data_IF_495567012330
#
_entry.id   IF_495567012330
#
_cell.length_a   1.000
_cell.length_b   1.000
_cell.length_c   1.000
_cell.angle_alpha   90.00
_cell.angle_beta   90.00
_cell.angle_gamma   90.00
#
_symmetry.space_group_name_H-M   'P 1'
#
loop_
_entity.id
_entity.type
_entity.pdbx_description
1 polymer ?
#
# COMPACT_ATOMS: atom_id res chain seq x y z
N UNK A 1 -17.19 -7.22 30.08
CA UNK A 1 -16.43 -7.45 29.27
C UNK A 1 -17.04 -7.72 27.91
N UNK A 2 -16.40 -6.46 26.96
CA UNK A 2 -17.02 -6.81 25.32
C UNK A 2 -15.90 -7.92 24.90
N UNK A 3 -17.06 -8.72 24.23
CA UNK A 3 -16.24 -10.19 23.50
C UNK A 3 -16.08 -10.63 22.01
N UNK A 4 -16.65 -9.19 21.91
CA UNK A 4 -16.51 -9.36 20.17
C UNK A 4 -17.04 -7.91 19.72
N UNK A 5 -16.20 -7.01 18.76
CA UNK A 5 -16.60 -5.85 18.24
C UNK A 5 -16.47 -5.58 16.63
N UNK A 6 -17.01 -6.08 15.96
CA UNK A 6 -17.36 -5.80 14.56
C UNK A 6 -17.08 -4.93 13.94
N UNK A 7 -16.24 -4.26 12.51
CA UNK A 7 -16.50 -2.79 12.65
C UNK A 7 -17.41 -3.23 11.45
N UNK A 8 -18.27 -1.39 11.09
CA UNK A 8 -19.31 -1.64 10.17
C UNK A 8 -19.21 -1.22 8.91
N UNK A 9 -17.81 -0.36 8.98
CA UNK A 9 -17.18 -0.64 7.62
C UNK A 9 -15.65 -0.05 7.44
N UNK A 10 -14.86 -0.75 6.41
CA UNK A 10 -13.57 -0.47 6.23
C UNK A 10 -12.84 0.61 5.28
N UNK A 11 -12.10 1.39 6.15
CA UNK A 11 -11.46 2.46 5.42
C UNK A 11 -9.94 1.78 4.94
N UNK A 12 -9.47 1.89 3.62
CA UNK A 12 -8.61 1.53 2.96
C UNK A 12 -7.52 2.30 2.36
N UNK A 13 -6.48 2.70 2.39
CA UNK A 13 -5.15 3.40 2.49
C UNK A 13 -4.45 2.63 1.42
N UNK A 14 -4.13 3.04 0.27
CA UNK A 14 -3.17 2.62 -1.07
C UNK A 14 -2.46 3.74 -1.29
N UNK A 15 -1.33 3.86 -1.74
CA UNK A 15 0.00 4.64 -1.88
C UNK A 15 0.93 4.20 -2.54
N UNK A 16 1.67 2.75 -2.26
CA UNK A 16 2.29 2.08 -3.15
C UNK A 16 2.35 0.92 -2.67
N UNK A 17 2.72 0.07 -3.80
CA UNK A 17 2.21 -1.81 -3.97
C UNK A 17 3.44 -2.21 -2.88
N UNK A 18 3.68 -3.30 -2.53
CA UNK A 18 4.50 -4.33 -1.84
C UNK A 18 4.74 -5.11 -2.34
N UNK A 19 6.52 -5.93 -2.72
CA UNK A 19 6.81 -6.92 -3.59
C UNK A 19 7.74 -7.22 -2.86
N UNK A 20 7.59 -8.80 -2.72
CA UNK A 20 8.47 -9.81 -1.59
C UNK A 20 8.97 -11.01 -1.89
N UNK A 21 10.34 -11.27 -1.96
CA UNK A 21 10.70 -12.32 -2.89
C UNK A 21 10.90 -13.38 -1.14
N UNK A 22 11.42 -14.64 -1.83
CA UNK A 22 11.98 -15.71 -0.66
C UNK A 22 13.28 -15.42 -0.69
N UNK A 23 13.62 -15.20 0.76
CA UNK A 23 14.93 -14.97 1.59
C UNK A 23 16.19 -15.94 0.91
N UNK A 24 17.14 -15.22 0.26
CA UNK A 24 18.48 -15.58 -0.14
C UNK A 24 19.64 -15.36 0.48
N UNK A 25 19.52 -14.24 1.39
CA UNK A 25 19.92 -14.01 2.33
C UNK A 25 19.84 -14.36 3.60
N UNK A 26 21.20 -15.09 4.65
CA UNK A 26 20.70 -14.93 6.43
C UNK A 26 20.24 -13.77 6.94
N UNK A 27 19.34 -13.89 7.84
CA UNK A 27 18.54 -13.10 9.05
C UNK A 27 19.52 -12.36 9.83
N UNK A 28 19.82 -11.26 10.04
CA UNK A 28 21.23 -10.41 10.37
C UNK A 28 20.53 -9.96 11.92
N UNK A 29 19.42 -9.55 12.15
CA UNK A 29 19.05 -8.79 13.35
C UNK A 29 18.75 -9.92 14.67
N UNK A 30 19.72 -9.38 15.96
CA UNK A 30 19.46 -10.27 16.90
C UNK A 30 17.94 -10.71 17.83
N UNK A 31 16.96 -9.76 16.73
CA UNK A 31 15.53 -9.71 17.32
C UNK A 31 14.93 -9.87 16.14
N UNK A 32 13.49 -10.69 16.44
CA UNK A 32 12.63 -11.26 15.20
C UNK A 32 11.68 -10.55 14.33
N UNK A 33 11.43 -10.07 13.64
CA UNK A 33 10.70 -9.19 12.90
C UNK A 33 10.29 -10.09 11.10
N UNK A 34 8.72 -9.93 10.62
CA UNK A 34 8.10 -10.70 9.56
C UNK A 34 9.19 -10.74 9.07
N UNK A 35 9.75 -9.74 8.70
CA UNK A 35 11.17 -9.83 7.71
C UNK A 35 12.09 -11.41 8.21
N UNK A 36 11.79 -12.08 8.95
CA UNK A 36 12.39 -12.81 8.89
C UNK A 36 11.88 -14.20 8.04
N UNK A 37 10.65 -14.10 7.40
CA UNK A 37 10.30 -14.86 6.33
C UNK A 37 10.19 -14.56 4.84
N UNK A 38 11.03 -12.90 4.49
CA UNK A 38 10.92 -12.47 3.47
C UNK A 38 11.99 -11.33 3.13
N UNK A 39 11.91 -11.32 1.89
CA UNK A 39 13.20 -10.10 1.32
C UNK A 39 12.59 -9.20 0.61
N UNK A 40 12.11 -7.70 0.90
CA UNK A 40 11.51 -6.69 -0.26
C UNK A 40 12.32 -7.26 -1.45
N UNK A 41 11.35 -7.27 -2.67
CA UNK A 41 11.75 -7.19 -4.26
C UNK A 41 10.98 -5.92 -4.38
N UNK A 42 12.14 -5.71 -5.55
CA UNK A 42 11.58 -4.17 -6.46
C UNK A 42 11.57 -4.93 -8.37
N UNK A 43 10.19 -4.40 -8.63
CA UNK A 43 10.16 -4.92 -10.04
C UNK A 43 11.09 -4.03 -10.86
N UNK A 44 11.72 -4.28 -11.70
CA UNK A 44 13.01 -3.66 -12.47
C UNK A 44 12.24 -2.87 -13.72
N UNK A 45 10.94 -3.71 -14.23
CA UNK A 45 10.43 -2.76 -15.23
C UNK A 45 8.73 -2.88 -14.19
N UNK A 46 8.55 -1.84 -13.29
CA UNK A 46 7.63 -0.94 -12.80
C UNK A 46 7.86 0.33 -12.96
N UNK A 47 6.89 1.09 -13.09
CA UNK A 47 6.84 2.39 -13.56
C UNK A 47 6.99 2.75 -11.69
N UNK A 48 8.21 3.91 -11.90
CA UNK A 48 8.18 4.72 -10.36
C UNK A 48 7.75 6.25 -10.28
N UNK A 49 7.87 6.66 -9.40
CA UNK A 49 7.54 8.25 -9.07
C UNK A 49 9.00 8.79 -9.22
N UNK A 50 9.39 9.59 -9.60
CA UNK A 50 11.20 10.31 -9.21
C UNK A 50 10.94 10.91 -8.13
N UNK A 51 10.20 11.68 -8.05
CA UNK A 51 10.24 12.55 -6.87
C UNK A 51 9.89 12.51 -5.48
N UNK A 52 9.81 11.42 -4.99
CA UNK A 52 9.54 10.90 -3.41
C UNK A 52 9.97 9.38 -3.70
N UNK A 53 10.83 8.68 -2.67
CA UNK A 53 11.42 7.60 -2.46
C UNK A 53 11.51 6.63 -3.53
N UNK A 54 11.52 6.98 -4.63
CA UNK A 54 11.35 6.26 -6.27
C UNK A 54 10.26 5.08 -6.19
N UNK A 55 9.02 5.57 -5.18
CA UNK A 55 7.74 4.75 -5.38
C UNK A 55 7.24 4.08 -6.53
N UNK A 56 6.81 2.68 -5.97
CA UNK A 56 6.26 1.68 -7.16
C UNK A 56 4.78 2.44 -7.60
N UNK A 57 4.11 2.53 -8.80
CA UNK A 57 3.14 3.29 -8.89
C UNK A 57 2.42 1.98 -9.58
N UNK A 58 1.40 1.50 -8.78
CA UNK A 58 0.62 -0.02 -9.23
C UNK A 58 -0.81 0.19 -9.36
N UNK A 59 -1.95 0.79 -9.85
CA UNK A 59 -3.15 0.89 -9.99
C UNK A 59 -3.83 0.32 -9.73
N UNK A 60 -3.26 -0.94 -10.52
CA UNK A 60 -3.97 -2.21 -10.64
C UNK A 60 -4.27 -2.76 -9.22
N UNK A 61 -3.38 -2.75 -8.44
CA UNK A 61 -3.15 -3.41 -6.67
C UNK A 61 -4.89 -2.52 -5.77
N UNK A 62 -5.63 -1.58 -6.13
CA UNK A 62 -6.61 -0.86 -6.01
C UNK A 62 -7.48 -2.13 -6.43
N UNK A 63 -7.94 -2.56 -7.36
CA UNK A 63 -9.08 -3.99 -8.22
C UNK A 63 -8.46 -4.90 -7.44
N UNK A 64 -7.05 -5.29 -7.28
CA UNK A 64 -7.07 -6.60 -6.66
C UNK A 64 -7.42 -6.43 -4.79
N UNK A 65 -7.16 -5.31 -4.16
CA UNK A 65 -7.61 -4.83 -2.99
C UNK A 65 -9.38 -5.00 -2.72
N UNK A 66 -9.93 -4.32 -4.09
CA UNK A 66 -11.17 -4.71 -4.37
C UNK A 66 -11.84 -6.05 -4.22
N UNK A 67 -10.97 -6.52 -4.98
CA UNK A 67 -11.68 -8.21 -5.16
C UNK A 67 -11.27 -9.10 -4.03
N UNK A 68 -10.18 -8.70 -2.92
CA UNK A 68 -9.94 -9.73 -2.04
C UNK A 68 -11.09 -8.96 -0.99
N UNK A 69 -11.48 -7.77 -0.80
CA UNK A 69 -12.31 -7.47 0.45
C UNK A 69 -13.56 -8.01 -0.31
N UNK A 70 -14.09 -8.34 -1.52
CA UNK A 70 -15.46 -8.64 -2.04
C UNK A 70 -15.48 -10.59 -1.90
N UNK A 71 -14.42 -11.34 -2.20
CA UNK A 71 -14.42 -12.55 -2.05
C UNK A 71 -14.23 -13.30 -0.84
N UNK A 72 -13.18 -12.68 0.04
CA UNK A 72 -12.30 -13.29 1.32
C UNK A 72 -12.85 -12.15 2.74
N UNK A 73 -13.86 -11.03 2.62
CA UNK A 73 -13.92 -10.12 3.55
C UNK A 73 -15.78 -9.80 3.87
N UNK A 74 -16.09 -11.07 3.38
CA UNK A 74 -18.30 -10.56 3.06
C UNK A 74 -18.64 -9.77 2.08
N UNK A 75 -17.56 -9.02 1.66
CA UNK A 75 -17.90 -6.89 1.01
C UNK A 75 -18.30 -6.94 1.93
N UNK A 76 -17.91 -6.37 2.62
CA UNK A 76 -18.10 -5.46 3.79
C UNK A 76 -17.88 -4.08 3.31
N UNK A 77 -18.83 -3.11 3.50
CA UNK A 77 -18.76 -1.84 3.23
C UNK A 77 -17.54 -1.57 3.51
N UNK A 78 -16.90 -0.60 2.41
CA UNK A 78 -15.84 -0.31 2.38
C UNK A 78 -15.44 1.01 1.62
N UNK A 79 -14.31 2.32 1.66
CA UNK A 79 -14.37 3.25 0.78
C UNK A 79 -12.66 3.38 1.11
N UNK A 80 -11.94 3.79 -0.18
CA UNK A 80 -10.47 4.36 -0.42
C UNK A 80 -10.10 5.13 1.08
N UNK A 81 -9.81 5.60 1.90
CA UNK A 81 -9.25 6.12 3.08
C UNK A 81 -8.58 7.54 2.59
N UNK A 82 -7.22 6.89 1.82
CA UNK A 82 -5.95 7.53 1.84
C UNK A 82 -5.57 7.00 0.45
N UNK A 83 -5.33 7.98 -0.31
CA UNK A 83 -4.90 7.63 -1.91
C UNK A 83 -4.07 9.07 -2.36
N UNK A 84 -2.61 8.82 -2.91
CA UNK A 84 -1.98 9.94 -3.36
C UNK A 84 -0.52 9.73 -3.88
N UNK A 85 0.03 10.70 -4.87
CA UNK A 85 1.20 10.54 -4.95
C UNK A 85 1.63 11.91 -4.51
N UNK A 86 3.24 11.96 -4.06
CA UNK A 86 3.92 13.10 -3.71
C UNK A 86 4.37 13.84 -4.90
N UNK A 87 4.27 14.77 -5.63
CA UNK A 87 4.74 15.41 -6.78
C UNK A 87 5.84 16.79 -6.54
N UNK A 88 6.86 17.17 -6.84
CA UNK A 88 7.50 18.24 -6.84
C UNK A 88 6.51 19.54 -6.91
N UNK A 89 6.83 21.04 -6.36
CA UNK A 89 5.87 21.98 -6.43
C UNK A 89 5.79 22.38 -7.79
N UNK A 90 7.00 21.89 -8.63
CA UNK A 90 6.56 22.70 -10.05
C UNK A 90 5.52 22.38 -10.83
N UNK A 91 5.03 20.51 -10.48
CA UNK A 91 4.59 19.37 -11.23
C UNK A 91 3.32 19.80 -10.39
N UNK A 92 2.97 20.16 -8.99
CA UNK A 92 1.83 19.89 -7.96
C UNK A 92 0.87 21.31 -9.03
N UNK A 93 1.51 22.17 -9.80
CA UNK A 93 0.77 23.54 -10.06
C UNK A 93 0.19 24.22 -8.43
N UNK A 94 0.14 26.06 -8.81
CA UNK A 94 -0.52 26.68 -7.62
C UNK A 94 -1.77 26.30 -7.07
N UNK A 95 -1.95 25.94 -5.96
CA UNK A 95 -2.99 25.84 -5.53
C UNK A 95 -4.17 26.90 -6.35
N UNK A 96 -5.34 26.83 -6.74
CA UNK A 96 -6.21 27.41 -7.05
C UNK A 96 -6.95 28.31 -6.29
N UNK A 97 -7.67 29.44 -6.21
CA UNK A 97 -7.54 30.29 -5.11
C UNK A 97 -8.81 30.37 -4.68
N UNK A 98 -9.50 29.35 -4.99
CA UNK A 98 -10.70 28.59 -4.46
C UNK A 98 -10.72 27.17 -3.86
N UNK A 99 -10.09 27.22 -2.66
CA UNK A 99 -10.40 26.08 -1.74
C UNK A 99 -12.17 25.56 -1.37
#
# INVERSE_FOLDING_TARGET
>A
MILSADIDFLGVNYYVPRRVKARESEYDLDYFTPEYYFENAVNPQGRFNPYRDNNEILPQAIYDIAANIRDNYGNIKWYLAEIGIAMDRQSEGEPGRTG
#
